data_IF_514427755419
#
_entry.id   IF_514427755419
#
_cell.length_a   1.000
_cell.length_b   1.000
_cell.length_c   1.000
_cell.angle_alpha   90.00
_cell.angle_beta   90.00
_cell.angle_gamma   90.00
#
_symmetry.space_group_name_H-M   'P 1'
#
loop_
_entity.id
_entity.type
_entity.pdbx_description
1 polymer ?
#
# COMPACT_ATOMS: atom_id res chain seq x y z
N UNK A 1 -6.95 -17.34 -11.75
CA UNK A 1 -5.78 -16.09 -11.61
C UNK A 1 -5.23 -16.30 -10.02
N UNK A 2 -4.05 -16.82 -10.66
CA UNK A 2 -2.92 -17.41 -9.28
C UNK A 2 -2.47 -16.47 -8.11
N UNK A 3 -2.34 -16.71 -6.85
CA UNK A 3 -2.35 -15.84 -6.07
C UNK A 3 -0.38 -14.91 -5.96
N UNK A 4 0.49 -15.53 -6.88
CA UNK A 4 1.96 -15.61 -7.28
C UNK A 4 1.51 -13.74 -8.22
N UNK A 5 1.00 -13.08 -8.49
CA UNK A 5 0.69 -11.95 -9.19
C UNK A 5 1.59 -10.62 -8.62
N UNK A 6 2.60 -10.96 -7.50
CA UNK A 6 3.17 -9.87 -6.72
C UNK A 6 4.13 -9.03 -7.50
N UNK A 7 3.69 -8.12 -7.86
CA UNK A 7 4.46 -7.01 -8.33
C UNK A 7 6.01 -6.48 -7.60
N UNK A 8 6.86 -6.46 -8.05
CA UNK A 8 7.86 -6.78 -7.55
C UNK A 8 8.67 -4.77 -8.05
N UNK A 9 9.43 -4.68 -7.16
CA UNK A 9 9.75 -2.94 -7.08
C UNK A 9 10.33 -3.22 -8.81
N UNK A 10 11.39 -4.49 -9.14
CA UNK A 10 11.70 -4.54 -10.10
C UNK A 10 10.37 -4.56 -11.78
N UNK A 11 9.50 -5.39 -11.53
CA UNK A 11 8.56 -4.81 -12.62
C UNK A 11 7.81 -3.82 -12.30
N UNK A 12 7.36 -2.83 -11.86
CA UNK A 12 7.13 -1.84 -11.42
C UNK A 12 8.03 -0.92 -12.70
N UNK A 13 9.50 -0.82 -12.10
CA UNK A 13 10.03 -0.15 -12.99
C UNK A 13 10.07 -0.19 -14.50
N UNK A 14 10.17 -1.87 -15.02
CA UNK A 14 10.24 -2.59 -15.86
C UNK A 14 9.07 -1.88 -16.76
N UNK A 15 7.86 -1.54 -16.15
CA UNK A 15 6.13 -1.11 -16.47
C UNK A 15 6.21 0.62 -17.15
N UNK A 16 7.67 1.46 -16.01
CA UNK A 16 7.41 2.62 -16.08
C UNK A 16 8.33 3.08 -17.35
N UNK A 17 9.54 1.85 -17.45
CA UNK A 17 10.51 2.11 -18.57
C UNK A 17 9.31 1.78 -20.17
N UNK A 18 8.41 0.95 -20.07
CA UNK A 18 7.81 1.04 -21.15
C UNK A 18 6.70 2.02 -21.43
N UNK A 19 6.23 2.69 -20.27
CA UNK A 19 5.39 3.90 -20.58
C UNK A 19 6.49 4.73 -21.23
N UNK A 20 7.76 4.71 -20.89
CA UNK A 20 8.72 6.64 -21.00
C UNK A 20 9.06 5.75 -22.69
N UNK A 21 9.23 4.58 -22.87
CA UNK A 21 9.26 4.35 -24.37
C UNK A 21 8.52 4.62 -25.43
N UNK A 22 7.39 4.59 -25.06
CA UNK A 22 5.54 4.72 -25.41
C UNK A 22 5.74 6.20 -25.63
N UNK A 23 6.89 6.94 -25.03
CA UNK A 23 5.91 8.56 -24.91
C UNK A 23 5.05 8.96 -23.56
N UNK A 24 4.61 7.76 -22.94
CA UNK A 24 3.62 8.48 -22.06
C UNK A 24 4.08 9.19 -20.63
N UNK A 25 5.21 8.90 -20.29
CA UNK A 25 6.02 9.90 -19.43
C UNK A 25 7.68 9.87 -20.07
N UNK A 26 7.80 10.95 -19.33
CA UNK A 26 9.25 11.30 -19.63
C UNK A 26 10.01 10.19 -19.16
N UNK A 27 11.04 10.03 -19.48
CA UNK A 27 12.20 8.91 -18.96
C UNK A 27 13.23 9.39 -17.65
N UNK A 28 13.06 10.77 -17.44
CA UNK A 28 13.52 11.46 -16.26
C UNK A 28 12.86 11.07 -14.61
N UNK A 29 11.44 10.81 -15.16
CA UNK A 29 10.40 10.33 -14.29
C UNK A 29 10.07 8.98 -13.57
N UNK A 30 11.42 8.37 -14.79
CA UNK A 30 11.30 6.95 -14.11
C UNK A 30 12.51 6.44 -12.93
N UNK A 31 11.57 5.92 -11.22
CA UNK A 31 12.70 6.54 -10.60
C UNK A 31 13.26 4.99 -10.34
N UNK A 32 14.52 5.05 -10.10
CA UNK A 32 15.38 3.69 -9.45
C UNK A 32 14.80 2.56 -8.73
N UNK A 33 14.64 1.42 -9.03
CA UNK A 33 14.24 0.40 -8.51
C UNK A 33 14.02 0.60 -7.00
N UNK A 34 15.69 1.06 -6.56
CA UNK A 34 15.21 1.13 -4.99
C UNK A 34 14.58 2.37 -4.49
N UNK A 35 13.84 3.39 -4.82
CA UNK A 35 13.15 4.23 -4.43
C UNK A 35 11.66 3.64 -4.57
N UNK A 36 11.57 2.79 -6.12
CA UNK A 36 10.08 2.29 -6.04
C UNK A 36 9.98 0.86 -4.72
N UNK A 37 11.12 0.52 -4.28
CA UNK A 37 11.27 -0.37 -3.36
C UNK A 37 10.91 0.25 -2.02
N UNK A 38 11.46 1.36 -1.63
CA UNK A 38 11.31 2.36 -0.32
C UNK A 38 10.29 3.42 -0.60
N UNK A 39 9.26 3.05 -1.32
CA UNK A 39 8.00 3.56 -1.77
C UNK A 39 6.65 2.17 -1.29
N UNK A 40 6.95 1.09 -2.19
CA UNK A 40 6.23 -0.45 -1.26
C UNK A 40 6.38 -0.67 0.06
N UNK A 41 7.82 -0.45 0.72
CA UNK A 41 7.85 -0.33 2.22
C UNK A 41 7.13 0.46 3.12
N UNK A 42 7.45 1.80 3.07
CA UNK A 42 6.66 2.89 3.02
C UNK A 42 5.03 3.05 3.21
N UNK A 43 4.82 2.35 2.54
CA UNK A 43 3.41 2.22 1.81
C UNK A 43 2.48 1.17 2.78
N UNK A 44 3.05 -0.02 2.69
CA UNK A 44 3.35 -1.19 3.27
C UNK A 44 3.07 -1.18 4.89
N UNK A 45 4.00 -0.42 5.38
CA UNK A 45 3.85 0.18 6.82
C UNK A 45 2.79 1.29 6.61
N UNK A 46 2.36 1.60 6.62
CA UNK A 46 1.06 3.07 6.46
C UNK A 46 0.20 1.65 6.67
N UNK A 47 -0.71 1.01 5.40
CA UNK A 47 -1.66 0.56 5.37
C UNK A 47 -1.43 -0.47 6.97
N UNK A 48 -0.43 -1.12 7.24
CA UNK A 48 -0.15 -1.78 8.33
C UNK A 48 -1.10 -0.66 9.73
N UNK A 49 -0.15 0.30 9.76
CA UNK A 49 -0.78 1.10 10.86
C UNK A 49 -2.15 1.54 10.93
N UNK A 50 -2.75 2.02 9.44
CA UNK A 50 -4.16 2.63 9.29
C UNK A 50 -5.05 1.48 9.90
N UNK A 51 -4.55 -0.30 9.42
CA UNK A 51 -5.86 -1.49 9.88
C UNK A 51 -5.51 -1.44 11.74
N UNK A 52 -4.27 -1.22 12.35
CA UNK A 52 -3.93 -1.24 13.58
C UNK A 52 -4.91 -0.18 14.07
N UNK A 53 -5.29 1.05 13.73
CA UNK A 53 -5.76 2.03 14.12
C UNK A 53 -7.64 1.99 13.92
N UNK A 54 -7.90 1.34 12.82
CA UNK A 54 -9.09 1.16 12.76
C UNK A 54 -9.51 -0.05 13.72
N UNK A 55 -8.98 -1.48 13.78
CA UNK A 55 -8.97 -2.36 14.71
C UNK A 55 -8.95 -1.74 16.36
N UNK A 56 -8.26 -0.59 16.75
CA UNK A 56 -8.65 -0.28 17.65
C UNK A 56 -9.73 0.70 18.31
N UNK A 57 -10.06 1.78 16.76
CA UNK A 57 -10.99 1.97 17.00
C UNK A 57 -12.68 1.18 16.94
N UNK A 58 -12.83 0.01 16.24
CA UNK A 58 -13.91 -0.81 16.41
C UNK A 58 -13.83 -1.24 17.87
N UNK A 59 -13.08 -1.62 18.46
CA UNK A 59 -13.08 -2.88 19.82
C UNK A 59 -13.23 -1.35 21.05
N UNK A 60 -13.20 0.34 20.75
CA UNK A 60 -13.57 0.84 22.04
C UNK A 60 -15.09 1.52 21.82
N UNK A 61 -15.41 1.14 20.17
CA UNK A 61 -17.01 1.66 20.25
C UNK A 61 -17.86 0.28 20.72
N UNK A 62 -17.26 -1.07 20.34
CA UNK A 62 -18.10 -2.13 20.77
C UNK A 62 -18.29 -2.00 22.16
N UNK A 63 -16.47 -2.02 23.20
CA UNK A 63 -16.94 -1.78 24.46
C UNK A 63 -17.81 -0.49 25.13
N UNK A 64 -17.95 0.45 24.85
CA UNK A 64 -18.88 1.39 24.33
C UNK A 64 -20.81 1.16 24.79
N UNK A 65 -20.77 0.37 23.78
CA UNK A 65 -22.44 -0.03 23.41
C UNK A 65 -22.46 -1.59 24.34
N UNK A 66 -21.63 -2.43 24.40
CA UNK A 66 -22.18 -3.18 25.75
C UNK A 66 -22.35 -2.81 26.90
N UNK A 67 -21.07 -1.73 27.21
CA UNK A 67 -21.49 -1.34 28.44
C UNK A 67 -22.96 -0.39 28.55
N UNK A 68 -23.44 0.10 27.56
CA UNK A 68 -24.42 1.32 27.03
C UNK A 68 -25.80 0.14 27.44
N UNK A 69 -25.91 -0.89 26.74
CA UNK A 69 -26.83 -2.30 26.80
C UNK A 69 -26.96 -3.11 28.34
N UNK A 70 -26.46 -2.74 29.56
CA UNK A 70 -26.51 -3.47 30.77
C UNK A 70 -27.01 -2.86 31.97
N UNK A 71 -27.70 -1.89 31.51
CA UNK A 71 -28.53 -0.63 32.59
C UNK A 71 -29.86 -0.91 31.39
#
# INVERSE_FOLDING_TARGET
>A
MNWTDRMTAKDMVEQLQILADEGEIDVEDVPEITTVASWITRYAASLKKQSAIEKAAEGSNTEMLIIFKKW
#
